data_IF_340836242139
#
_entry.id   IF_340836242139
#
_cell.length_a   1.000
_cell.length_b   1.000
_cell.length_c   1.000
_cell.angle_alpha   90.00
_cell.angle_beta   90.00
_cell.angle_gamma   90.00
#
_symmetry.space_group_name_H-M   'P 1'
#
loop_
_entity.id
_entity.type
_entity.pdbx_description
1 polymer ?
#
# COMPACT_ATOMS: atom_id res chain seq x y z
N UNK A 1 -3.19 65.16 50.47
CA UNK A 1 -2.59 64.06 49.33
C UNK A 1 -2.21 63.12 49.95
N UNK A 2 -2.45 62.21 50.96
CA UNK A 2 -1.94 61.15 51.22
C UNK A 2 -2.36 59.63 51.21
N UNK A 3 -3.97 59.99 51.29
CA UNK A 3 -4.88 58.27 51.51
C UNK A 3 -4.99 57.77 50.56
N UNK A 4 -4.98 58.61 49.38
CA UNK A 4 -5.76 58.23 47.50
C UNK A 4 -4.10 57.30 47.44
N UNK A 5 -3.00 57.83 47.64
CA UNK A 5 -1.85 56.87 46.98
C UNK A 5 -1.27 55.72 48.03
N UNK A 6 -1.56 56.19 49.44
CA UNK A 6 -1.46 54.63 50.18
C UNK A 6 -2.55 53.51 49.59
N UNK A 7 -3.96 53.98 48.93
CA UNK A 7 -4.56 52.74 48.72
C UNK A 7 -3.97 52.54 47.40
N UNK A 8 -3.81 53.13 46.60
CA UNK A 8 -3.22 52.56 45.43
C UNK A 8 -2.27 51.81 45.30
N UNK A 9 -1.42 52.07 46.44
CA UNK A 9 -0.15 51.17 46.61
C UNK A 9 -0.21 49.81 47.21
N UNK A 10 -1.19 50.02 48.40
CA UNK A 10 -2.11 48.56 48.76
C UNK A 10 -2.68 47.79 47.61
N UNK A 11 -3.58 48.32 46.64
CA UNK A 11 -3.51 47.60 45.47
C UNK A 11 -2.67 46.98 44.91
N UNK A 12 -1.45 47.64 44.91
CA UNK A 12 -0.65 47.07 43.37
C UNK A 12 -0.11 46.14 44.32
N UNK A 13 0.06 45.95 45.79
CA UNK A 13 1.34 44.90 46.13
C UNK A 13 0.04 43.57 46.44
N UNK A 14 -1.35 44.11 46.41
CA UNK A 14 -2.60 42.62 46.25
C UNK A 14 -2.12 42.27 44.97
N UNK A 15 -2.36 43.04 44.03
CA UNK A 15 -2.39 42.79 42.81
C UNK A 15 -1.05 41.65 42.36
N UNK A 16 0.26 42.30 42.63
CA UNK A 16 1.59 41.50 42.65
C UNK A 16 1.40 40.39 43.10
N UNK A 17 1.28 40.09 44.67
CA UNK A 17 0.85 38.78 45.50
C UNK A 17 0.27 37.89 44.87
N UNK A 18 -0.87 38.64 44.14
CA UNK A 18 -1.82 37.37 43.47
C UNK A 18 -1.08 36.84 42.09
N UNK A 19 -0.49 37.83 41.52
CA UNK A 19 0.36 37.53 40.19
C UNK A 19 1.41 36.32 40.53
N UNK A 20 2.22 36.56 41.83
CA UNK A 20 2.79 35.53 42.16
C UNK A 20 2.33 34.50 42.55
N UNK A 21 1.37 34.10 43.04
CA UNK A 21 0.83 33.24 43.82
C UNK A 21 -0.13 32.72 42.68
N UNK A 22 -0.26 33.39 41.40
CA UNK A 22 -1.15 32.67 40.36
C UNK A 22 0.24 32.09 39.43
N UNK A 23 1.33 32.49 39.14
CA UNK A 23 2.47 31.86 38.61
C UNK A 23 3.01 30.77 38.93
N UNK A 24 2.96 30.73 40.56
CA UNK A 24 3.49 29.36 41.03
C UNK A 24 2.48 28.10 41.39
N UNK A 25 1.49 28.32 40.99
CA UNK A 25 -0.16 27.84 41.05
C UNK A 25 0.51 27.05 39.78
N UNK A 26 0.83 27.52 38.39
CA UNK A 26 0.49 27.42 37.40
C UNK A 26 2.19 26.70 36.69
N UNK A 27 3.00 26.97 37.19
CA UNK A 27 4.23 26.12 37.56
C UNK A 27 3.95 25.18 38.60
N UNK A 28 3.94 24.74 39.57
CA UNK A 28 3.48 23.22 40.12
C UNK A 28 2.29 22.67 39.34
N UNK A 29 1.43 22.95 38.58
CA UNK A 29 0.29 22.36 37.59
C UNK A 29 1.10 21.61 36.72
N UNK A 30 1.88 22.40 35.85
CA UNK A 30 2.87 22.09 34.56
C UNK A 30 3.95 21.39 35.12
N UNK A 31 5.13 21.26 36.23
CA UNK A 31 5.61 20.31 37.22
C UNK A 31 5.12 19.21 37.19
N UNK A 32 3.42 18.97 37.72
CA UNK A 32 3.35 17.81 37.91
C UNK A 32 2.65 16.59 36.73
N UNK A 33 2.24 17.95 35.84
CA UNK A 33 2.26 17.29 34.34
C UNK A 33 3.40 16.65 33.61
N UNK A 34 4.62 17.45 34.13
CA UNK A 34 5.76 16.61 33.01
C UNK A 34 6.10 15.58 34.03
N UNK A 35 6.17 15.52 35.07
CA UNK A 35 6.54 14.16 36.16
C UNK A 35 5.33 13.21 35.80
N UNK A 36 3.91 13.30 35.71
CA UNK A 36 3.02 12.31 35.25
C UNK A 36 3.67 11.67 33.80
N UNK A 37 3.97 12.79 32.87
CA UNK A 37 4.22 12.35 31.21
C UNK A 37 6.38 11.42 31.47
N UNK A 38 6.64 11.66 32.43
CA UNK A 38 8.19 10.94 32.50
C UNK A 38 7.75 9.86 33.02
N UNK A 39 6.99 9.67 34.22
CA UNK A 39 6.47 8.39 34.34
C UNK A 39 5.80 7.70 33.34
N UNK A 40 4.77 7.89 32.81
CA UNK A 40 3.74 7.28 31.45
C UNK A 40 5.10 6.79 30.59
N UNK A 41 5.85 7.63 30.08
CA UNK A 41 7.06 7.24 28.93
C UNK A 41 7.62 6.06 29.56
N UNK A 42 7.98 5.82 30.78
CA UNK A 42 9.34 5.00 31.82
C UNK A 42 8.66 3.51 31.40
N UNK A 43 6.82 3.67 31.73
CA UNK A 43 6.55 2.48 31.59
C UNK A 43 6.31 1.93 30.40
N UNK A 44 5.70 2.92 29.61
CA UNK A 44 5.89 2.23 28.09
C UNK A 44 7.41 1.95 26.98
N UNK A 45 8.59 1.86 27.70
CA UNK A 45 9.46 1.93 27.57
C UNK A 45 9.98 0.72 28.04
N UNK A 46 9.42 0.37 29.62
CA UNK A 46 9.39 -0.87 29.94
C UNK A 46 8.69 -2.51 29.33
N UNK A 47 7.45 -1.69 28.78
CA UNK A 47 6.25 -2.99 28.09
C UNK A 47 7.21 -2.90 26.54
N UNK A 48 8.00 -1.83 25.96
CA UNK A 48 8.58 -2.75 24.84
C UNK A 48 9.83 -2.98 24.77
N UNK A 49 10.60 -2.93 25.95
CA UNK A 49 11.04 -4.26 26.18
C UNK A 49 10.82 -5.47 26.64
N UNK A 50 9.60 -5.27 27.13
CA UNK A 50 9.20 -7.02 27.62
C UNK A 50 8.63 -7.47 26.18
N UNK A 51 8.10 -6.74 25.36
CA UNK A 51 7.64 -7.19 23.86
C UNK A 51 8.97 -8.21 23.25
N UNK A 52 9.72 -6.68 23.28
CA UNK A 52 11.17 -7.08 22.67
C UNK A 52 11.63 -8.36 22.97
N UNK A 53 11.85 -8.43 24.12
CA UNK A 53 11.91 -10.49 25.02
C UNK A 53 11.52 -11.29 24.72
N UNK A 54 10.08 -11.34 24.07
CA UNK A 54 9.05 -11.93 24.13
C UNK A 54 9.16 -12.49 22.88
N UNK A 55 9.50 -11.47 21.54
CA UNK A 55 10.18 -11.70 20.36
C UNK A 55 10.70 -12.50 20.33
N UNK A 56 12.19 -12.21 21.07
CA UNK A 56 13.23 -12.97 20.77
C UNK A 56 12.84 -14.09 21.30
N UNK A 57 11.95 -14.09 22.48
CA UNK A 57 12.17 -15.85 22.86
C UNK A 57 10.98 -16.51 22.07
N UNK A 58 10.27 -16.46 21.05
CA UNK A 58 9.10 -16.26 20.13
C UNK A 58 10.76 -17.24 19.36
N UNK A 59 11.40 -16.04 18.95
CA UNK A 59 12.41 -16.39 17.73
C UNK A 59 12.97 -17.78 17.91
N UNK A 60 13.69 -17.80 19.11
CA UNK A 60 14.63 -19.06 19.29
C UNK A 60 13.79 -20.37 19.37
N UNK A 61 12.38 -20.03 19.72
CA UNK A 61 11.46 -21.37 19.97
C UNK A 61 11.28 -21.71 18.55
N UNK A 62 11.20 -20.69 17.35
CA UNK A 62 10.98 -21.36 15.84
C UNK A 62 11.94 -21.67 15.49
N UNK A 63 13.43 -21.45 15.58
CA UNK A 63 14.85 -21.83 15.47
C UNK A 63 14.51 -23.08 15.99
N UNK A 64 14.53 -23.53 17.41
CA UNK A 64 14.19 -25.00 17.98
C UNK A 64 13.39 -25.98 17.19
N UNK A 65 12.05 -25.26 16.97
CA UNK A 65 11.38 -26.32 15.97
C UNK A 65 11.71 -26.59 14.72
N UNK A 66 12.34 -25.34 13.96
CA UNK A 66 12.92 -25.72 12.64
C UNK A 66 13.85 -26.92 12.75
N UNK A 67 14.76 -27.10 13.64
CA UNK A 67 15.91 -27.93 13.81
C UNK A 67 15.26 -29.44 14.30
N UNK A 68 13.87 -29.18 15.15
CA UNK A 68 13.39 -30.66 15.74
C UNK A 68 12.62 -31.35 14.30
N UNK A 69 12.08 -29.95 13.34
CA UNK A 69 11.87 -30.90 12.20
C UNK A 69 12.39 -31.27 10.93
N UNK A 70 14.15 -30.75 11.25
CA UNK A 70 14.93 -31.51 10.78
C UNK A 70 15.44 -32.81 10.74
N UNK A 71 15.14 -33.08 11.99
CA UNK A 71 15.67 -34.47 12.84
C UNK A 71 14.75 -35.92 11.96
N UNK A 72 13.08 -34.95 11.74
CA UNK A 72 12.15 -36.35 11.91
C UNK A 72 12.28 -36.11 10.75
N UNK A 73 12.87 -35.76 9.44
CA UNK A 73 13.15 -35.95 7.71
C UNK A 73 13.82 -37.52 7.34
N UNK A 74 14.42 -38.35 8.89
CA UNK A 74 14.82 -39.24 8.46
C UNK A 74 13.91 -40.33 8.52
N UNK A 75 12.64 -40.54 9.43
CA UNK A 75 11.77 -41.20 9.47
C UNK A 75 10.71 -41.39 8.07
N UNK A 76 10.87 -42.15 7.12
CA UNK A 76 9.53 -42.62 7.02
C UNK A 76 8.37 -42.29 6.31
N UNK A 77 8.21 -41.54 5.07
CA UNK A 77 6.83 -41.77 4.59
C UNK A 77 6.86 -42.00 3.24
N UNK A 78 6.67 -43.76 2.98
CA UNK A 78 5.62 -43.48 1.87
C UNK A 78 4.50 -42.77 1.52
N UNK A 79 5.06 -42.24 -0.02
CA UNK A 79 3.57 -41.36 -0.82
C UNK A 79 3.28 -40.32 -0.88
N UNK A 80 4.03 -39.42 -1.57
CA UNK A 80 3.64 -38.37 -2.09
C UNK A 80 4.62 -37.77 -2.59
N UNK A 81 6.16 -37.44 -3.55
CA UNK A 81 7.07 -36.82 -4.02
C UNK A 81 6.31 -35.79 -5.01
N UNK A 82 6.08 -34.82 -3.80
CA UNK A 82 6.12 -33.34 -4.48
C UNK A 82 7.85 -33.02 -4.29
N UNK A 83 8.44 -32.72 -4.91
CA UNK A 83 9.78 -32.29 -4.62
C UNK A 83 9.47 -30.99 -3.66
N UNK A 84 10.36 -30.86 -2.63
CA UNK A 84 10.15 -29.30 -1.53
C UNK A 84 10.39 -28.21 -2.67
N UNK A 85 11.80 -28.07 -3.30
CA UNK A 85 11.47 -27.36 -4.40
C UNK A 85 10.46 -26.31 -5.34
N UNK A 86 9.54 -27.57 -5.90
CA UNK A 86 8.53 -26.85 -6.61
C UNK A 86 7.02 -26.00 -6.02
N UNK A 87 7.29 -26.82 -4.91
CA UNK A 87 6.50 -25.70 -3.72
C UNK A 87 7.28 -24.67 -3.13
N UNK A 88 8.69 -24.51 -3.37
CA UNK A 88 8.89 -23.22 -2.67
C UNK A 88 8.99 -22.46 -3.70
N UNK A 89 9.21 -22.75 -5.48
CA UNK A 89 9.44 -21.74 -6.11
C UNK A 89 8.13 -21.56 -6.86
N UNK A 90 6.78 -22.01 -6.03
CA UNK A 90 4.98 -21.59 -5.92
C UNK A 90 5.27 -20.66 -5.05
N UNK A 91 5.61 -20.64 -3.49
CA UNK A 91 5.17 -19.98 -2.98
C UNK A 91 5.68 -18.26 -3.37
N UNK A 92 7.25 -18.38 -4.00
CA UNK A 92 7.79 -17.26 -4.43
C UNK A 92 7.69 -16.69 -5.40
N UNK A 93 6.77 -17.24 -6.47
CA UNK A 93 6.28 -16.63 -7.68
C UNK A 93 5.16 -16.04 -6.98
N UNK A 94 3.93 -16.55 -6.30
CA UNK A 94 3.02 -15.89 -5.60
C UNK A 94 3.67 -15.00 -5.06
N UNK A 95 4.08 -14.31 -4.27
CA UNK A 95 4.84 -13.15 -3.15
C UNK A 95 5.14 -12.69 -4.33
N UNK A 96 5.91 -12.53 -5.66
CA UNK A 96 6.00 -11.90 -6.25
C UNK A 96 5.10 -11.00 -7.29
N UNK A 97 4.24 -12.10 -7.12
CA UNK A 97 2.51 -11.60 -8.49
C UNK A 97 1.70 -10.51 -7.45
N UNK A 98 1.71 -10.89 -5.85
CA UNK A 98 1.38 -10.43 -5.22
C UNK A 98 2.28 -8.73 -5.16
N UNK A 99 3.26 -8.60 -4.94
CA UNK A 99 4.08 -7.78 -4.95
C UNK A 99 3.68 -6.48 -6.51
N UNK A 100 3.73 -7.26 -7.00
CA UNK A 100 3.56 -6.68 -9.00
C UNK A 100 2.08 -5.86 -9.08
N UNK A 101 0.96 -7.11 -8.22
CA UNK A 101 -0.52 -6.23 -8.36
C UNK A 101 -0.63 -5.28 -7.12
N UNK A 102 0.27 -5.45 -6.39
CA UNK A 102 -0.07 -4.22 -4.90
C UNK A 102 0.81 -2.95 -5.80
N UNK A 103 1.61 -2.94 -6.23
CA UNK A 103 2.42 -1.79 -6.43
C UNK A 103 2.50 -1.23 -7.99
N UNK A 104 2.60 -2.41 -9.19
CA UNK A 104 2.32 -2.10 -10.00
C UNK A 104 0.98 -2.91 -10.76
N UNK A 105 -0.07 -1.62 -10.36
CA UNK A 105 -1.50 -2.39 -10.95
C UNK A 105 -2.26 -2.75 -12.10
N UNK A 106 -1.56 -2.01 -13.32
CA UNK A 106 -1.55 -1.55 -14.33
C UNK A 106 -0.63 -2.99 -15.35
N UNK A 107 -0.40 -3.60 -14.73
CA UNK A 107 0.67 -5.15 -15.36
C UNK A 107 -0.59 -5.92 -15.29
N UNK A 108 -1.10 -6.37 -16.07
CA UNK A 108 -2.27 -7.54 -15.85
C UNK A 108 -1.46 -8.86 -16.12
N UNK A 109 -2.10 -9.12 -14.73
CA UNK A 109 -1.50 -11.07 -14.77
C UNK A 109 -2.41 -11.92 -15.08
N UNK A 110 -3.61 -11.31 -15.04
CA UNK A 110 -4.83 -12.36 -14.72
C UNK A 110 -5.33 -12.63 -16.24
N UNK A 111 -4.57 -13.43 -17.68
CA UNK A 111 -5.02 -13.35 -18.97
C UNK A 111 -5.62 -14.80 -19.17
N UNK A 112 -6.56 -14.63 -20.00
CA UNK A 112 -7.29 -15.98 -20.42
C UNK A 112 -6.73 -16.53 -21.29
N UNK A 113 -5.89 -17.76 -20.69
CA UNK A 113 -5.26 -18.82 -21.68
C UNK A 113 -5.67 -20.09 -21.86
N UNK A 114 -7.05 -19.66 -21.50
CA UNK A 114 -7.75 -20.96 -22.26
C UNK A 114 -8.40 -21.10 -23.40
N UNK A 115 -8.57 -21.99 -24.14
CA UNK A 115 -9.02 -22.52 -25.68
C UNK A 115 -8.51 -22.70 -26.50
N UNK A 116 -8.67 -23.17 -27.65
CA UNK A 116 -7.21 -22.58 -29.16
C UNK A 116 -7.83 -21.86 -29.84
N UNK A 117 -6.39 -21.43 -30.55
CA UNK A 117 -6.86 -20.24 -31.79
C UNK A 117 -7.37 -20.71 -32.55
N UNK A 118 -8.33 -19.33 -33.09
CA UNK A 118 -8.73 -19.71 -34.68
C UNK A 118 -7.76 -19.28 -35.73
N UNK A 119 -8.73 -19.48 -36.78
CA UNK A 119 -7.52 -19.46 -37.73
C UNK A 119 -7.46 -17.67 -37.98
N UNK A 120 -8.41 -16.89 -37.59
CA UNK A 120 -8.25 -15.92 -37.58
C UNK A 120 -7.21 -14.73 -36.41
N UNK A 121 -7.41 -15.57 -35.68
CA UNK A 121 -6.34 -15.10 -34.62
C UNK A 121 -4.70 -15.62 -34.93
N UNK A 122 -4.59 -16.91 -35.34
CA UNK A 122 -3.17 -17.44 -35.62
C UNK A 122 -3.00 -16.49 -37.14
N UNK A 123 -3.73 -16.35 -37.87
CA UNK A 123 -2.57 -15.17 -38.77
C UNK A 123 -2.83 -13.93 -37.93
N UNK A 124 -3.53 -13.05 -37.19
CA UNK A 124 -2.82 -11.54 -36.43
C UNK A 124 -1.84 -12.13 -35.53
N UNK A 125 -1.77 -13.19 -34.94
CA UNK A 125 -0.19 -13.89 -34.17
C UNK A 125 0.68 -13.75 -35.66
N UNK A 126 0.92 -14.36 -36.69
CA UNK A 126 1.57 -14.77 -37.41
C UNK A 126 2.11 -13.60 -38.19
N UNK A 127 1.04 -12.49 -38.34
CA UNK A 127 1.58 -11.03 -38.85
C UNK A 127 2.21 -9.88 -37.91
N UNK A 128 1.89 -10.81 -36.71
CA UNK A 128 2.38 -9.26 -35.53
C UNK A 128 3.98 -9.21 -35.71
N UNK A 129 4.48 -7.61 -36.17
CA UNK A 129 5.63 -7.27 -35.75
C UNK A 129 6.20 -6.58 -35.05
N UNK A 130 6.91 -6.57 -34.05
CA UNK A 130 7.57 -5.66 -33.09
C UNK A 130 8.02 -4.65 -34.18
N UNK A 131 7.38 -3.26 -33.41
CA UNK A 131 8.35 -1.98 -33.26
C UNK A 131 9.19 -1.30 -32.47
N UNK A 132 10.03 -2.28 -32.19
CA UNK A 132 11.55 -2.44 -31.72
C UNK A 132 11.15 -1.99 -29.94
N UNK A 133 11.33 -2.74 -29.01
CA UNK A 133 11.83 -2.63 -27.73
C UNK A 133 12.01 -3.58 -26.96
N UNK A 134 13.09 -4.19 -27.55
CA UNK A 134 14.07 -5.31 -26.55
C UNK A 134 13.79 -5.66 -25.33
N UNK A 135 13.81 -5.84 -24.35
CA UNK A 135 13.71 -5.32 -22.71
C UNK A 135 15.10 -6.00 -22.64
N UNK A 136 16.30 -5.46 -21.69
CA UNK A 136 17.29 -5.95 -20.86
C UNK A 136 17.24 -6.34 -19.87
N UNK A 137 16.84 -7.46 -19.23
CA UNK A 137 16.82 -7.82 -18.13
C UNK A 137 17.91 -7.31 -17.23
N UNK A 138 16.78 -6.83 -16.06
CA UNK A 138 18.33 -6.42 -14.96
C UNK A 138 19.18 -5.01 -15.21
N UNK A 139 19.04 -4.44 -15.99
CA UNK A 139 19.67 -3.53 -15.75
C UNK A 139 18.98 -2.29 -16.51
N UNK A 140 17.49 -2.05 -16.85
CA UNK A 140 16.73 -1.22 -17.44
C UNK A 140 16.05 -0.60 -16.59
N UNK A 141 16.27 0.86 -15.77
CA UNK A 141 15.37 1.45 -14.96
C UNK A 141 13.59 1.72 -14.94
N UNK A 142 13.53 1.22 -16.45
CA UNK A 142 12.11 1.96 -17.73
C UNK A 142 11.73 -0.20 -17.53
N UNK A 143 11.87 -0.71 -17.12
CA UNK A 143 11.32 -2.39 -17.12
C UNK A 143 10.12 -2.54 -17.35
N UNK A 144 9.33 -2.04 -16.24
CA UNK A 144 7.92 -2.53 -15.86
C UNK A 144 6.84 -1.59 -16.54
N UNK A 145 7.61 -0.06 -17.50
CA UNK A 145 6.70 1.28 -18.44
C UNK A 145 7.12 -0.08 -19.77
N UNK A 146 8.21 -0.66 -20.15
CA UNK A 146 8.83 -1.27 -20.96
C UNK A 146 7.53 -2.28 -21.34
N UNK A 147 7.61 -3.22 -19.79
CA UNK A 147 6.07 -3.83 -19.63
C UNK A 147 4.75 -3.63 -20.19
N UNK A 148 4.51 -2.58 -19.52
CA UNK A 148 3.20 -2.20 -19.74
C UNK A 148 2.88 -1.86 -21.11
N UNK A 149 4.00 -0.66 -22.52
CA UNK A 149 3.76 -0.69 -23.45
C UNK A 149 4.15 -1.39 -24.27
N UNK A 150 4.59 -2.93 -23.96
CA UNK A 150 4.23 -4.39 -24.69
C UNK A 150 3.08 -5.01 -24.50
N UNK A 151 2.20 -4.97 -23.48
CA UNK A 151 0.55 -5.46 -23.29
C UNK A 151 -0.05 -4.31 -24.12
N UNK A 152 0.11 -2.99 -23.72
CA UNK A 152 -1.05 -1.94 -24.55
C UNK A 152 -0.89 -2.42 -25.90
N UNK A 153 0.16 -2.92 -26.41
CA UNK A 153 0.01 -2.74 -27.79
C UNK A 153 -0.07 -4.37 -28.38
N UNK A 154 -0.25 -5.56 -27.57
CA UNK A 154 -1.28 -6.09 -27.69
C UNK A 154 -2.66 -6.12 -27.47
N UNK A 155 -3.01 -5.50 -26.95
CA UNK A 155 -3.97 -5.16 -27.17
C UNK A 155 -4.59 -4.24 -28.15
N UNK A 156 -3.88 -3.10 -28.08
CA UNK A 156 -3.68 -2.52 -29.67
C UNK A 156 -4.40 -3.34 -30.94
N UNK A 157 -3.29 -4.30 -31.20
CA UNK A 157 -3.33 -5.17 -32.33
C UNK A 157 -4.09 -6.42 -31.86
N UNK A 158 -5.00 -6.26 -31.11
CA UNK A 158 -6.28 -7.38 -30.94
C UNK A 158 -5.51 -8.76 -30.78
N UNK A 159 -4.40 -8.84 -30.10
CA UNK A 159 -3.82 -10.08 -29.69
C UNK A 159 -4.47 -10.99 -28.74
N UNK A 160 -4.98 -12.37 -29.03
CA UNK A 160 -4.98 -13.32 -27.89
C UNK A 160 -4.53 -13.37 -26.67
N UNK A 161 -5.30 -12.98 -25.39
CA UNK A 161 -3.90 -13.46 -24.24
C UNK A 161 -3.32 -14.36 -24.06
N UNK A 162 -4.43 -15.50 -24.81
CA UNK A 162 -3.23 -17.10 -24.77
C UNK A 162 -2.19 -16.96 -25.40
N UNK A 163 -2.00 -16.14 -25.98
CA UNK A 163 -0.61 -16.40 -26.87
C UNK A 163 0.23 -14.61 -26.32
N UNK A 164 -0.01 -13.98 -25.71
CA UNK A 164 0.96 -12.87 -25.31
C UNK A 164 2.15 -13.47 -24.36
N UNK A 165 1.95 -14.51 -23.71
CA UNK A 165 3.55 -14.97 -22.77
C UNK A 165 4.57 -15.48 -24.20
N UNK A 166 4.53 -16.57 -25.20
CA UNK A 166 4.81 -16.83 -26.41
C UNK A 166 5.22 -15.63 -27.05
N UNK A 167 4.60 -14.84 -27.50
CA UNK A 167 4.66 -13.42 -28.04
C UNK A 167 5.95 -12.27 -27.46
N UNK A 168 5.54 -12.39 -25.79
CA UNK A 168 6.57 -11.67 -25.50
C UNK A 168 7.90 -12.27 -25.97
N UNK A 169 7.78 -13.63 -24.82
CA UNK A 169 9.08 -14.14 -25.08
C UNK A 169 10.29 -14.40 -26.41
N UNK A 170 9.29 -14.26 -27.37
CA UNK A 170 9.93 -14.30 -28.97
C UNK A 170 10.28 -12.88 -29.18
N UNK A 171 9.55 -12.13 -28.79
CA UNK A 171 9.71 -10.32 -29.78
C UNK A 171 10.35 -9.80 -28.74
N UNK A 172 10.30 -9.85 -27.57
CA UNK A 172 10.29 -8.47 -26.58
C UNK A 172 11.40 -9.37 -25.72
N UNK A 173 11.83 -10.67 -25.63
CA UNK A 173 13.04 -10.82 -24.04
C UNK A 173 14.33 -11.06 -25.45
N UNK A 174 15.93 -11.12 -25.15
CA UNK A 174 16.93 -11.63 -24.89
C UNK A 174 17.50 -12.86 -24.42
N UNK A 175 18.05 -13.58 -25.42
CA UNK A 175 18.29 -15.00 -25.17
C UNK A 175 19.32 -14.98 -23.83
N UNK A 176 19.44 -13.88 -23.19
CA UNK A 176 20.79 -13.91 -22.07
C UNK A 176 20.02 -14.63 -20.72
N UNK A 177 18.80 -15.05 -20.25
CA UNK A 177 18.17 -15.55 -19.25
C UNK A 177 18.05 -17.32 -19.86
N UNK A 178 18.30 -17.92 -19.56
CA UNK A 178 17.74 -19.57 -19.36
C UNK A 178 16.60 -19.59 -19.14
N UNK A 179 15.99 -18.50 -19.58
CA UNK A 179 14.42 -18.89 -19.38
C UNK A 179 14.04 -19.70 -20.59
N UNK A 180 14.36 -21.38 -20.03
CA UNK A 180 14.05 -21.54 -21.40
C UNK A 180 12.24 -22.08 -21.73
N UNK A 181 11.85 -21.91 -23.16
CA UNK A 181 10.47 -21.68 -23.67
C UNK A 181 9.99 -23.32 -22.85
N UNK A 182 10.67 -23.75 -22.23
CA UNK A 182 10.17 -24.61 -21.39
C UNK A 182 9.33 -24.92 -19.96
N UNK A 183 10.08 -23.41 -19.50
CA UNK A 183 10.04 -23.44 -17.62
C UNK A 183 8.96 -22.12 -17.67
N UNK A 184 8.20 -21.06 -18.50
CA UNK A 184 7.58 -20.68 -18.46
C UNK A 184 6.16 -20.87 -19.64
N UNK A 185 5.22 -21.54 -18.80
CA UNK A 185 3.93 -22.00 -19.82
C UNK A 185 3.05 -21.26 -19.75
N UNK A 186 2.70 -19.91 -18.95
CA UNK A 186 1.91 -19.72 -18.65
C UNK A 186 2.47 -17.53 -18.35
N UNK A 187 1.47 -16.70 -18.48
CA UNK A 187 1.90 -15.68 -18.61
C UNK A 187 2.65 -15.06 -17.24
N UNK A 188 1.64 -15.61 -15.81
CA UNK A 188 1.97 -15.66 -14.57
C UNK A 188 3.53 -16.12 -14.40
N UNK A 189 3.93 -16.73 -14.49
CA UNK A 189 4.54 -17.59 -14.00
C UNK A 189 6.32 -16.91 -14.56
N UNK A 190 5.58 -16.25 -16.21
CA UNK A 190 6.87 -15.81 -16.77
C UNK A 190 6.55 -13.93 -16.20
N UNK A 191 5.66 -13.16 -15.90
CA UNK A 191 5.68 -12.33 -14.71
C UNK A 191 6.69 -12.37 -13.66
N UNK A 192 6.11 -13.61 -12.66
CA UNK A 192 7.15 -13.43 -11.18
C UNK A 192 8.45 -13.67 -11.35
N UNK A 193 9.18 -14.44 -13.00
CA UNK A 193 10.33 -14.73 -13.20
C UNK A 193 10.95 -13.36 -13.73
N UNK A 194 10.25 -12.68 -14.72
CA UNK A 194 10.43 -11.38 -14.99
C UNK A 194 10.90 -10.61 -13.77
N UNK A 195 10.63 -10.26 -12.82
CA UNK A 195 10.02 -9.39 -11.51
C UNK A 195 10.93 -10.05 -10.48
N UNK A 196 11.34 -11.58 -10.28
CA UNK A 196 11.98 -12.39 -9.26
C UNK A 196 13.53 -11.24 -8.60
N UNK A 197 13.98 -10.61 -9.91
CA UNK A 197 14.97 -9.73 -9.21
C UNK A 197 14.72 -7.87 -8.95
N UNK A 198 13.66 -7.59 -9.08
CA UNK A 198 13.03 -6.16 -9.17
C UNK A 198 13.06 -5.54 -7.96
N UNK A 199 13.87 -4.98 -7.59
CA UNK A 199 13.87 -4.37 -6.07
C UNK A 199 12.49 -3.40 -6.31
N UNK A 200 11.48 -3.96 -5.41
CA UNK A 200 10.19 -3.64 -5.05
C UNK A 200 10.51 -2.52 -3.92
N UNK A 201 11.73 -2.00 -3.17
CA UNK A 201 11.88 -1.18 -1.70
C UNK A 201 12.57 -0.06 -2.21
N UNK A 202 11.82 0.61 -3.56
CA UNK A 202 12.96 1.74 -4.42
C UNK A 202 11.35 2.42 -4.11
N UNK A 203 11.71 3.48 -3.44
CA UNK A 203 10.88 4.92 -2.75
C UNK A 203 9.64 5.58 -3.41
N UNK A 204 9.93 5.04 -5.05
CA UNK A 204 8.32 5.32 -6.03
C UNK A 204 7.56 4.05 -6.04
N UNK A 205 8.16 3.20 -5.51
CA UNK A 205 7.82 1.15 -5.21
C UNK A 205 6.67 2.21 -3.95
N UNK A 206 6.99 2.57 -2.85
CA UNK A 206 6.36 2.82 -1.74
C UNK A 206 5.41 3.29 -1.88
N UNK A 207 5.44 4.80 -2.55
CA UNK A 207 4.77 5.32 -3.10
C UNK A 207 3.27 4.85 -3.56
N UNK A 208 3.71 3.94 -4.81
CA UNK A 208 2.59 3.43 -5.51
C UNK A 208 2.13 2.41 -4.53
N UNK A 209 2.60 1.87 -3.54
CA UNK A 209 2.12 0.41 -2.83
C UNK A 209 1.23 1.37 -1.86
N UNK A 210 1.71 2.60 -1.40
CA UNK A 210 1.21 3.54 -0.08
C UNK A 210 -0.79 3.73 -1.04
N UNK A 211 -0.24 4.23 -1.91
CA UNK A 211 -1.73 4.78 -2.80
C UNK A 211 -2.19 3.80 -3.05
N UNK A 212 -1.97 2.60 -3.77
CA UNK A 212 -2.47 1.64 -4.10
C UNK A 212 -3.48 1.32 -2.76
N UNK A 213 -2.92 0.96 -1.66
CA UNK A 213 -3.28 0.26 -0.31
C UNK A 213 -3.88 1.51 0.62
N UNK A 214 -4.02 2.61 0.42
CA UNK A 214 -4.84 3.46 1.24
C UNK A 214 -6.37 2.78 1.54
N UNK A 215 -6.41 3.32 2.77
CA UNK A 215 -7.56 2.92 3.39
C UNK A 215 -8.08 3.62 4.25
N UNK A 216 -9.43 4.72 4.08
CA UNK A 216 -10.10 5.07 5.08
C UNK A 216 -10.24 4.24 6.31
N UNK A 217 -9.51 5.43 7.60
CA UNK A 217 -10.17 4.93 8.79
C UNK A 217 -11.37 5.64 9.65
N UNK A 218 -12.17 4.70 9.89
CA UNK A 218 -13.61 5.46 10.21
C UNK A 218 -12.92 5.87 11.87
N UNK A 219 -12.73 5.46 12.33
CA UNK A 219 -12.05 4.81 14.46
C UNK A 219 -10.76 5.74 14.75
N UNK A 220 -10.28 6.67 14.17
CA UNK A 220 -8.97 7.79 14.33
C UNK A 220 -9.87 8.44 15.29
N UNK A 221 -9.47 8.30 16.92
CA UNK A 221 -9.89 9.11 18.29
C UNK A 221 -10.86 10.19 18.11
N UNK A 222 -11.37 10.45 18.96
CA UNK A 222 -12.46 11.43 19.17
C UNK A 222 -11.73 12.88 18.71
N UNK A 223 -10.58 12.79 19.44
CA UNK A 223 -9.45 14.04 19.33
C UNK A 223 -8.40 14.01 17.79
N UNK A 224 -9.10 13.03 17.00
CA UNK A 224 -8.24 13.01 15.48
C UNK A 224 -9.59 13.38 14.63
N UNK A 225 -10.25 14.28 14.89
CA UNK A 225 -11.44 14.15 13.80
C UNK A 225 -10.28 14.38 12.48
N UNK A 226 -10.10 13.57 11.82
CA UNK A 226 -9.84 13.77 9.82
C UNK A 226 -11.17 13.09 9.45
N UNK A 227 -11.85 13.86 8.68
CA UNK A 227 -13.33 13.56 7.98
C UNK A 227 -12.55 12.53 6.82
N UNK A 228 -13.50 11.96 6.58
CA UNK A 228 -13.24 11.03 5.74
C UNK A 228 -12.90 11.30 4.44
N UNK A 229 -13.25 12.50 4.08
CA UNK A 229 -12.84 13.49 3.25
C UNK A 229 -11.32 14.03 3.27
N UNK A 230 -10.80 14.63 4.35
CA UNK A 230 -9.62 14.99 4.85
C UNK A 230 -8.79 13.69 4.28
N UNK A 231 -9.21 12.22 4.79
CA UNK A 231 -7.79 11.18 4.61
C UNK A 231 -8.13 11.17 2.58
N UNK A 232 -9.15 11.56 2.07
CA UNK A 232 -9.26 11.32 0.52
C UNK A 232 -8.21 12.25 -0.05
N UNK A 233 -8.64 13.55 0.97
CA UNK A 233 -7.77 14.59 0.26
C UNK A 233 -6.42 14.41 0.37
N UNK A 234 -5.76 13.75 1.77
CA UNK A 234 -4.12 13.79 1.50
C UNK A 234 -3.67 12.85 0.43
N UNK A 235 -4.71 11.43 0.34
CA UNK A 235 -4.03 10.64 -0.79
C UNK A 235 -4.12 11.03 -2.24
N UNK A 236 -5.08 11.86 -2.49
CA UNK A 236 -5.21 12.55 -3.81
C UNK A 236 -4.19 13.41 -3.72
N UNK A 237 -3.40 14.38 -2.34
CA UNK A 237 -2.63 15.15 -2.81
C UNK A 237 -1.28 14.16 -2.71
N UNK A 238 -1.11 13.34 -1.95
CA UNK A 238 0.17 12.42 -2.77
C UNK A 238 0.32 11.97 -3.83
N UNK A 239 -0.55 11.48 -4.57
CA UNK A 239 -1.19 11.05 -5.73
C UNK A 239 -0.75 12.59 -6.56
N UNK A 240 -1.05 13.46 -6.41
CA UNK A 240 -0.98 14.66 -7.25
C UNK A 240 0.81 15.15 -6.96
N UNK A 241 1.44 15.13 -6.24
CA UNK A 241 2.72 15.49 -5.66
C UNK A 241 3.54 14.35 -6.65
N UNK A 242 3.54 13.06 -6.91
CA UNK A 242 4.24 12.07 -7.24
C UNK A 242 3.04 11.74 -9.00
N UNK A 243 2.98 12.83 -9.88
CA UNK A 243 2.40 12.73 -10.95
C UNK A 243 3.14 12.21 -11.45
N UNK A 244 4.26 12.33 -12.20
CA UNK A 244 5.37 11.62 -13.25
C UNK A 244 4.88 9.98 -12.57
N UNK A 245 4.61 9.64 -11.57
CA UNK A 245 4.60 7.83 -11.52
C UNK A 245 3.20 7.35 -12.45
N UNK A 246 2.20 8.44 -12.53
CA UNK A 246 1.08 8.09 -13.95
C UNK A 246 0.08 7.10 -13.03
N UNK A 247 -0.32 7.63 -11.66
CA UNK A 247 -1.00 7.05 -10.57
C UNK A 247 -2.77 7.55 -10.71
N UNK A 248 -2.74 8.43 -11.52
CA UNK A 248 -4.10 9.11 -11.79
C UNK A 248 -5.12 8.41 -12.05
N UNK A 249 -4.98 7.09 -12.89
CA UNK A 249 -6.17 5.63 -13.12
C UNK A 249 -5.81 4.88 -12.09
N UNK A 250 -5.15 4.56 -11.75
CA UNK A 250 -4.99 3.81 -10.19
C UNK A 250 -5.66 4.16 -9.14
N UNK A 251 -5.59 5.68 -8.95
CA UNK A 251 -6.73 6.57 -7.49
C UNK A 251 -7.87 6.22 -8.24
N UNK A 252 -8.13 6.72 -8.97
CA UNK A 252 -9.56 6.99 -9.97
C UNK A 252 -10.40 5.78 -9.93
N UNK A 253 -9.45 4.71 -10.22
CA UNK A 253 -10.18 2.88 -9.85
C UNK A 253 -10.48 2.42 -8.49
N UNK A 254 -9.83 2.86 -7.26
CA UNK A 254 -9.62 2.51 -5.97
C UNK A 254 -10.48 3.52 -5.56
N UNK A 255 -10.35 4.83 -6.20
CA UNK A 255 -11.86 5.35 -5.19
C UNK A 255 -13.23 5.22 -5.65
N UNK A 256 -13.62 5.00 -7.31
CA UNK A 256 -14.75 4.14 -7.47
C UNK A 256 -15.16 3.15 -6.93
N UNK A 257 -13.96 1.88 -6.25
CA UNK A 257 -14.33 1.08 -5.40
C UNK A 257 -14.93 1.26 -4.23
N UNK A 258 -14.17 2.45 -3.71
CA UNK A 258 -14.59 3.18 -2.09
C UNK A 258 -15.89 3.44 -2.32
N UNK A 259 -16.65 4.29 -3.27
CA UNK A 259 -17.85 4.53 -3.13
C UNK A 259 -18.86 3.45 -3.32
N UNK A 260 -18.46 2.11 -4.02
CA UNK A 260 -19.10 1.05 -4.12
C UNK A 260 -19.11 0.57 -2.93
N UNK A 261 -18.03 -0.20 -1.84
CA UNK A 261 -17.69 -0.43 -0.68
C UNK A 261 -18.92 0.27 0.52
N UNK A 262 -18.72 1.45 0.44
CA UNK A 262 -19.78 2.81 0.76
C UNK A 262 -21.15 2.72 0.66
N UNK A 263 -21.60 2.52 -0.26
CA UNK A 263 -23.26 3.14 -1.34
C UNK A 263 -22.79 3.83 -1.28
N UNK A 264 -22.28 4.88 -1.63
CA UNK A 264 -22.09 6.36 -2.19
C UNK A 264 -22.55 6.56 -3.00
N UNK A 265 -23.57 6.97 -3.71
CA UNK A 265 -24.44 7.32 -5.31
C UNK A 265 -23.91 8.46 -5.67
N UNK A 266 -23.52 8.35 -6.59
CA UNK A 266 -23.20 9.15 -7.76
C UNK A 266 -23.92 9.12 -8.90
N UNK A 267 -24.54 10.14 -9.46
CA UNK A 267 -25.40 10.46 -10.52
C UNK A 267 -24.51 10.16 -12.20
N UNK A 268 -25.29 9.65 -13.26
CA UNK A 268 -24.85 8.98 -14.18
C UNK A 268 -23.56 9.82 -15.00
N UNK A 269 -24.11 11.27 -15.16
CA UNK A 269 -23.04 12.25 -15.57
C UNK A 269 -21.78 12.37 -14.73
N UNK A 270 -21.79 12.42 -13.55
CA UNK A 270 -20.72 12.68 -12.73
C UNK A 270 -19.48 11.58 -12.14
N UNK A 271 -20.12 10.04 -13.20
CA UNK A 271 -19.50 9.33 -12.76
C UNK A 271 -17.67 9.11 -12.76
N UNK A 272 -17.21 8.45 -11.77
CA UNK A 272 -15.66 8.26 -11.86
C UNK A 272 -14.68 8.16 -13.07
N UNK A 273 -15.05 7.60 -13.90
CA UNK A 273 -14.64 7.35 -15.32
C UNK A 273 -14.71 8.58 -15.94
N UNK A 274 -15.36 9.56 -15.77
CA UNK A 274 -15.19 10.79 -16.28
C UNK A 274 -14.32 12.01 -15.87
N UNK A 275 -13.70 11.44 -14.95
CA UNK A 275 -12.80 12.78 -14.15
C UNK A 275 -11.34 12.42 -14.82
N UNK A 276 -10.49 13.55 -14.89
CA UNK A 276 -9.87 13.95 -15.94
C UNK A 276 -8.29 14.50 -15.64
N UNK A 277 -8.10 14.67 -14.12
CA UNK A 277 -7.47 14.72 -13.34
C UNK A 277 -7.51 15.31 -11.64
N UNK A 278 -6.69 14.93 -10.73
CA UNK A 278 -6.71 15.05 -9.52
C UNK A 278 -7.86 16.85 -8.91
N UNK A 279 -7.68 17.69 -9.48
CA UNK A 279 -8.74 18.61 -9.14
C UNK A 279 -9.99 18.23 -9.45
N UNK A 280 -10.27 17.37 -10.58
CA UNK A 280 -11.91 16.79 -10.94
C UNK A 280 -12.01 15.83 -9.64
N UNK A 281 -11.40 14.94 -8.84
CA UNK A 281 -11.57 14.08 -8.27
C UNK A 281 -11.70 14.70 -7.04
N UNK A 282 -10.41 16.07 -6.47
CA UNK A 282 -11.18 17.03 -5.42
C UNK A 282 -12.38 16.90 -5.23
N UNK A 283 -13.09 17.90 -5.95
CA UNK A 283 -14.01 18.38 -5.97
C UNK A 283 -14.72 17.19 -6.10
N UNK A 284 -15.13 15.87 -7.02
CA UNK A 284 -15.44 15.18 -6.78
C UNK A 284 -16.33 14.53 -5.09
N UNK A 285 -14.66 14.75 -4.77
CA UNK A 285 -14.75 13.86 -3.00
C UNK A 285 -15.49 15.18 -2.32
N UNK A 286 -14.93 16.05 -2.52
CA UNK A 286 -16.44 17.11 -1.80
C UNK A 286 -17.89 16.98 -1.94
N UNK A 287 -17.79 16.98 -3.23
CA UNK A 287 -19.62 16.93 -3.73
C UNK A 287 -20.53 15.71 -3.32
N UNK A 288 -19.86 14.81 -3.07
CA UNK A 288 -20.93 13.67 -2.98
C UNK A 288 -19.81 12.53 -1.45
N UNK A 289 -18.87 12.97 -1.12
CA UNK A 289 -18.37 11.95 -0.02
C UNK A 289 -18.60 12.54 1.51
N UNK A 290 -19.26 11.82 2.19
CA UNK A 290 -19.71 12.73 3.19
C UNK A 290 -18.38 12.73 4.09
N UNK A 291 -18.80 13.59 5.25
CA UNK A 291 -17.78 14.32 6.30
C UNK A 291 -16.90 12.43 7.38
N UNK A 292 -18.40 11.91 7.37
CA UNK A 292 -18.43 10.42 8.13
C UNK A 292 -18.98 9.23 7.74
N UNK A 293 -18.55 8.38 7.35
CA UNK A 293 -19.56 7.62 6.46
C UNK A 293 -20.38 6.62 7.42
N UNK A 294 -21.46 6.19 6.87
CA UNK A 294 -22.42 5.37 7.88
C UNK A 294 -21.80 3.83 7.75
N UNK A 295 -21.69 3.21 8.74
CA UNK A 295 -21.34 1.56 8.88
C UNK A 295 -22.06 0.96 8.00
N UNK A 296 -22.07 0.24 7.21
CA UNK A 296 -23.22 -0.51 6.94
C UNK A 296 -23.52 -1.07 7.56
N UNK A 297 -24.80 -1.18 7.96
CA UNK A 297 -25.41 -2.51 9.37
C UNK A 297 -25.52 -3.58 8.70
N UNK A 298 -24.43 -4.75 8.42
CA UNK A 298 -24.68 -5.76 8.06
C UNK A 298 -22.98 -6.47 7.31
N UNK A 299 -21.88 -5.79 7.62
CA UNK A 299 -20.89 -6.59 7.42
C UNK A 299 -20.42 -7.37 8.96
N UNK A 300 -21.53 -8.46 8.83
CA UNK A 300 -20.96 -9.69 9.76
C UNK A 300 -19.45 -10.09 9.13
N UNK A 301 -18.66 -10.16 10.50
CA UNK A 301 -17.08 -10.46 10.01
C UNK A 301 -16.66 -11.83 9.01
N UNK A 302 -17.03 -11.01 7.90
CA UNK A 302 -16.13 -11.78 6.72
C UNK A 302 -14.60 -11.70 6.57
N UNK A 303 -14.20 -13.00 7.63
CA UNK A 303 -12.89 -13.17 7.73
C UNK A 303 -12.60 -13.86 5.96
N UNK A 304 -12.51 -13.04 5.35
CA UNK A 304 -11.99 -12.80 3.78
C UNK A 304 -11.93 -11.93 2.81
N UNK A 305 -12.04 -10.57 3.49
CA UNK A 305 -11.10 -9.68 3.21
C UNK A 305 -9.50 -9.34 2.89
N UNK A 306 -9.14 -9.87 1.88
CA UNK A 306 -7.70 -9.61 1.74
C UNK A 306 -7.54 -8.44 1.71
N UNK A 307 -6.97 -7.94 2.37
CA UNK A 307 -6.01 -6.42 2.69
C UNK A 307 -5.58 -6.55 3.52
N UNK A 308 -4.37 -6.95 4.16
CA UNK A 308 -3.42 -6.57 4.90
C UNK A 308 -3.34 -5.54 5.48
N UNK A 309 -3.29 -5.32 6.88
CA UNK A 309 -2.89 -4.21 7.86
C UNK A 309 -1.73 -4.78 8.17
N UNK A 310 -0.52 -4.35 8.30
CA UNK A 310 -0.04 -2.67 8.60
C UNK A 310 1.15 -2.17 7.85
N UNK A 311 0.86 -0.89 7.12
CA UNK A 311 1.56 0.25 7.40
C UNK A 311 1.10 1.87 7.11
N UNK A 312 -0.16 1.77 7.46
CA UNK A 312 -1.17 3.08 7.73
C UNK A 312 -0.76 3.77 8.47
N UNK A 313 -0.25 3.60 9.46
CA UNK A 313 0.10 4.29 11.03
C UNK A 313 1.61 5.23 10.55
N UNK A 314 2.37 5.19 9.66
CA UNK A 314 3.81 5.67 9.03
C UNK A 314 2.94 7.44 8.47
N UNK A 315 1.90 7.44 7.37
CA UNK A 315 1.54 8.47 6.62
C UNK A 315 1.11 9.57 7.50
N UNK A 316 0.00 9.06 8.57
CA UNK A 316 -0.26 10.37 9.64
C UNK A 316 0.29 10.69 10.59
N UNK A 317 1.35 9.88 10.55
CA UNK A 317 2.08 10.53 11.52
C UNK A 317 3.21 11.37 10.60
N UNK A 318 3.89 11.05 9.81
CA UNK A 318 4.75 11.61 8.69
C UNK A 318 3.80 13.23 8.32
N UNK A 319 2.17 13.22 8.21
CA UNK A 319 1.65 14.41 7.67
C UNK A 319 1.84 15.60 8.58
N UNK A 320 2.00 15.25 9.99
CA UNK A 320 1.79 16.29 11.15
C UNK A 320 3.61 16.92 11.22
N UNK A 321 4.66 16.24 10.36
CA UNK A 321 5.68 16.92 10.36
C UNK A 321 6.47 17.86 9.37
N UNK A 322 5.28 17.87 8.03
CA UNK A 322 5.50 19.21 7.10
C UNK A 322 4.38 20.71 6.66
N UNK A 323 4.07 20.67 8.01
CA UNK A 323 3.60 22.13 8.12
C UNK A 323 4.64 22.92 9.09
#
# INVERSE_FOLDING_TARGET
MGDLDLKIESLRETFERKLIESRESISKGFEKRLAALELARDEEQKQVAKIYDEIKTHSEKLQLVKVENQIDDTAQCDGIKTCPAELEAEVTNNYILKRIRDVIPQIRLYLDESGSSSAKEQRLVANYSPRQTPIIYGEDPDFYEKVLKIQDRFKACGLPEREWANMFLRYHFSDRLNLKKKDSQNWNTLMAKLFENYDFDCEEERIRYEIQTFAVFENFSPHCAGKVKDQLHIWVDLGCEYHHLQLFDGIRSRYSRFLKEHDIKVPAGDLVKNLNNFDDLRNHIDYYVPNRLLIPFGLTENKSSCTSVPVANDLITRCKYYR
#
